data_IF_323737301448
#
_entry.id   IF_323737301448
#
_cell.length_a   1.000
_cell.length_b   1.000
_cell.length_c   1.000
_cell.angle_alpha   90.00
_cell.angle_beta   90.00
_cell.angle_gamma   90.00
#
_symmetry.space_group_name_H-M   'P 1'
#
loop_
_entity.id
_entity.type
_entity.pdbx_description
1 polymer ?
#
# COMPACT_ATOMS: atom_id res chain seq x y z
N UNK A 1 15.58 33.14 32.01
CA UNK A 1 14.28 32.91 32.39
C UNK A 1 13.13 32.70 31.51
N UNK A 2 13.38 32.05 30.18
CA UNK A 2 12.52 31.89 29.22
C UNK A 2 12.72 30.54 28.87
N UNK A 3 13.61 29.56 29.41
CA UNK A 3 13.57 28.31 28.96
C UNK A 3 13.33 27.45 29.90
N UNK A 4 12.61 27.47 30.96
CA UNK A 4 11.88 27.06 31.91
C UNK A 4 10.40 26.58 31.58
N UNK A 5 9.78 27.48 30.95
CA UNK A 5 8.26 27.07 30.67
C UNK A 5 8.44 25.90 29.18
N UNK A 6 9.33 26.01 28.70
CA UNK A 6 9.73 25.39 27.18
C UNK A 6 9.44 24.02 27.54
N UNK A 7 9.74 23.34 28.60
CA UNK A 7 9.91 21.74 28.57
C UNK A 7 8.11 21.31 29.04
N UNK A 8 7.90 22.02 29.38
CA UNK A 8 5.83 22.09 30.17
C UNK A 8 5.18 21.98 28.70
N UNK A 9 5.49 23.00 28.57
CA UNK A 9 5.11 23.41 26.85
C UNK A 9 4.66 22.16 25.68
N UNK A 10 6.44 21.84 26.20
CA UNK A 10 6.81 20.80 24.59
C UNK A 10 6.02 19.16 25.09
N UNK A 11 6.48 18.99 26.20
CA UNK A 11 5.86 17.52 27.37
C UNK A 11 4.26 17.53 26.79
N UNK A 12 3.17 18.13 27.03
CA UNK A 12 2.12 19.12 27.04
C UNK A 12 1.71 19.00 25.66
N UNK A 13 2.10 18.96 24.24
CA UNK A 13 2.10 19.36 23.07
C UNK A 13 2.34 18.10 22.60
N UNK A 14 3.38 17.27 22.77
CA UNK A 14 3.72 16.51 22.22
C UNK A 14 2.65 15.20 23.13
N UNK A 15 2.37 15.09 24.00
CA UNK A 15 1.30 14.33 24.58
C UNK A 15 0.25 14.25 23.89
N UNK A 16 -0.39 15.67 23.27
CA UNK A 16 -1.59 15.71 22.45
C UNK A 16 -1.52 15.06 21.02
N UNK A 17 -0.49 15.06 20.75
CA UNK A 17 0.07 14.86 19.43
C UNK A 17 0.09 13.13 19.26
N UNK A 18 0.63 12.66 20.26
CA UNK A 18 0.29 11.09 20.25
C UNK A 18 -0.81 10.36 20.58
N UNK A 19 -1.89 11.26 21.07
CA UNK A 19 -3.56 10.80 21.61
C UNK A 19 -4.16 11.03 19.86
N UNK A 20 -4.01 12.30 19.38
CA UNK A 20 -4.51 12.96 18.06
C UNK A 20 -3.69 11.39 17.07
N UNK A 21 -2.45 11.43 16.89
CA UNK A 21 -2.08 10.30 15.84
C UNK A 21 -2.64 8.84 16.46
N UNK A 22 -2.80 8.31 17.23
CA UNK A 22 -2.97 7.40 18.11
C UNK A 22 -5.01 7.00 17.73
N UNK A 23 -5.25 7.98 18.01
CA UNK A 23 -7.21 8.43 17.53
C UNK A 23 -7.32 8.50 15.58
N UNK A 24 -6.65 9.15 15.29
CA UNK A 24 -6.78 9.22 14.23
C UNK A 24 -6.15 7.94 13.46
N UNK A 25 -5.67 7.44 13.90
CA UNK A 25 -4.89 5.57 13.33
C UNK A 25 -5.84 4.93 13.62
N UNK A 26 -6.57 4.69 14.60
CA UNK A 26 -8.14 4.13 14.99
C UNK A 26 -9.02 4.56 14.25
N UNK A 27 -9.61 5.44 13.61
CA UNK A 27 -10.57 6.35 13.16
C UNK A 27 -10.11 5.88 11.44
N UNK A 28 -8.57 5.97 11.16
CA UNK A 28 -8.93 5.71 9.69
C UNK A 28 -9.07 4.41 9.35
N UNK A 29 -8.90 3.07 10.16
CA UNK A 29 -9.10 1.66 9.87
C UNK A 29 -10.63 1.15 10.11
N UNK A 30 -11.32 1.91 10.99
CA UNK A 30 -12.23 1.66 11.52
C UNK A 30 -13.52 2.24 9.89
N UNK A 31 -13.21 3.27 10.05
CA UNK A 31 -14.11 4.08 9.15
C UNK A 31 -14.19 3.40 7.21
N UNK A 32 -13.21 3.01 7.10
CA UNK A 32 -13.13 2.50 5.46
C UNK A 32 -14.42 0.81 6.11
N UNK A 33 -14.03 0.44 7.00
CA UNK A 33 -14.56 -0.96 7.04
C UNK A 33 -16.43 -0.84 7.38
N UNK A 34 -16.50 0.32 8.33
CA UNK A 34 -18.10 0.57 8.94
C UNK A 34 -18.75 1.29 7.61
N UNK A 35 -17.69 1.88 6.60
CA UNK A 35 -18.09 2.34 4.97
C UNK A 35 -18.62 1.23 3.98
N UNK A 36 -17.69 0.05 4.45
CA UNK A 36 -18.36 -1.36 3.87
C UNK A 36 -19.14 -1.82 3.78
N UNK A 37 -19.40 -1.83 5.35
CA UNK A 37 -20.83 -3.04 5.60
C UNK A 37 -21.94 -1.95 5.71
N UNK A 38 -21.84 -0.87 5.72
CA UNK A 38 -22.96 0.13 5.56
C UNK A 38 -23.37 0.56 4.10
N UNK A 39 -22.35 -0.06 2.99
CA UNK A 39 -22.65 0.72 1.68
C UNK A 39 -22.39 -0.95 0.68
N UNK A 40 -22.65 -1.75 1.16
CA UNK A 40 -22.49 -3.13 0.68
C UNK A 40 -22.46 -3.21 -1.06
N UNK A 41 -23.33 -2.25 -1.45
CA UNK A 41 -23.24 -2.38 -3.28
C UNK A 41 -21.63 -1.77 -3.72
N UNK A 42 -20.92 -0.85 -2.93
CA UNK A 42 -20.02 0.00 -3.25
C UNK A 42 -19.36 -1.19 -2.78
N UNK A 43 -19.12 -1.91 -1.78
CA UNK A 43 -18.31 -2.58 -1.27
C UNK A 43 -17.87 -3.86 -1.67
N UNK A 44 -18.98 -4.50 -2.95
CA UNK A 44 -18.37 -5.19 -3.70
C UNK A 44 -17.46 -4.94 -5.00
N UNK A 45 -17.71 -3.84 -5.56
CA UNK A 45 -16.69 -3.06 -5.97
C UNK A 45 -14.77 -3.08 -6.12
N UNK A 46 -15.02 -2.70 -4.63
CA UNK A 46 -13.64 -2.81 -4.06
C UNK A 46 -13.31 -3.95 -3.77
N UNK A 47 -13.87 -4.87 -3.14
CA UNK A 47 -13.94 -6.38 -2.70
C UNK A 47 -13.05 -6.67 -3.83
N UNK A 48 -14.18 -6.82 -5.21
CA UNK A 48 -13.49 -7.36 -6.40
C UNK A 48 -12.38 -6.84 -6.77
N UNK A 49 -12.11 -5.55 -6.81
CA UNK A 49 -10.16 -5.02 -7.04
C UNK A 49 -9.29 -5.67 -6.27
N UNK A 50 -9.87 -5.77 -4.75
CA UNK A 50 -9.12 -6.25 -4.29
C UNK A 50 -8.45 -7.89 -4.37
N UNK A 51 -9.59 -8.57 -4.43
CA UNK A 51 -9.62 -10.17 -4.84
C UNK A 51 -8.56 -10.09 -6.20
N UNK A 52 -8.89 -9.20 -7.57
CA UNK A 52 -8.18 -9.16 -8.50
C UNK A 52 -6.52 -8.45 -7.86
N UNK A 53 -6.33 -7.82 -7.23
CA UNK A 53 -5.09 -7.77 -6.87
C UNK A 53 -4.28 -9.01 -6.10
N UNK A 54 -4.93 -9.89 -5.19
CA UNK A 54 -4.54 -10.54 -4.54
C UNK A 54 -4.21 -11.81 -6.17
N UNK A 55 -4.97 -12.27 -6.63
CA UNK A 55 -5.06 -12.98 -7.42
C UNK A 55 -3.72 -13.01 -8.95
N UNK A 56 -3.46 -11.53 -9.40
CA UNK A 56 -2.83 -11.00 -9.98
C UNK A 56 -0.84 -11.04 -8.59
N UNK A 57 -0.99 -11.01 -7.52
CA UNK A 57 -0.01 -11.52 -7.08
C UNK A 57 0.26 -12.62 -6.78
N UNK A 58 -0.35 -13.74 -6.74
CA UNK A 58 -0.50 -15.21 -6.51
C UNK A 58 0.23 -15.58 -8.10
N UNK A 59 -0.44 -15.02 -9.52
CA UNK A 59 -0.03 -15.26 -10.46
C UNK A 59 1.30 -14.98 -10.59
N UNK A 60 1.96 -13.47 -10.07
CA UNK A 60 3.09 -12.59 -10.26
C UNK A 60 4.42 -13.64 -9.22
N UNK A 61 3.79 -13.93 -7.86
CA UNK A 61 4.64 -15.21 -7.37
C UNK A 61 5.03 -16.32 -8.32
N UNK A 62 4.02 -16.87 -8.50
CA UNK A 62 3.87 -18.32 -9.06
C UNK A 62 5.08 -18.02 -10.41
N UNK A 63 5.04 -16.93 -11.46
CA UNK A 63 5.65 -16.94 -12.02
C UNK A 63 7.27 -16.09 -11.68
N UNK A 64 7.60 -15.59 -10.46
CA UNK A 64 8.09 -14.86 -10.29
C UNK A 64 9.77 -16.34 -9.90
N UNK A 65 10.80 -16.44 -10.31
CA UNK A 65 11.94 -17.46 -9.59
C UNK A 65 12.84 -16.25 -8.44
N UNK A 66 13.15 -17.50 -7.69
CA UNK A 66 14.07 -17.19 -6.17
C UNK A 66 15.17 -17.52 -6.49
N UNK A 67 15.84 -16.40 -7.47
CA UNK A 67 17.52 -16.42 -7.56
C UNK A 67 17.81 -16.01 -5.94
N UNK A 68 19.44 -16.57 -5.57
CA UNK A 68 19.81 -16.55 -4.79
C UNK A 68 21.69 -16.49 -5.35
N UNK A 69 21.56 -16.67 -5.99
CA UNK A 69 23.05 -16.53 -7.02
C UNK A 69 23.27 -15.02 -7.51
N UNK A 70 24.67 -14.29 -6.50
CA UNK A 70 24.67 -13.12 -7.12
C UNK A 70 25.34 -12.38 -5.85
N UNK A 71 26.54 -11.52 -5.98
CA UNK A 71 26.96 -10.86 -4.61
C UNK A 71 26.09 -9.75 -3.95
N UNK A 72 24.74 -9.34 -4.71
CA UNK A 72 24.08 -8.74 -3.80
C UNK A 72 23.32 -9.81 -2.72
N UNK A 73 23.02 -10.82 -3.17
CA UNK A 73 22.07 -11.97 -3.00
C UNK A 73 22.76 -12.31 -1.51
N UNK A 74 24.07 -12.40 -1.72
CA UNK A 74 25.02 -13.16 -0.58
C UNK A 74 25.41 -11.53 0.46
N UNK A 75 25.62 -10.45 0.10
CA UNK A 75 25.48 -9.68 0.80
C UNK A 75 24.98 -9.20 2.06
N UNK A 76 23.58 -9.38 1.61
CA UNK A 76 21.97 -9.09 2.25
C UNK A 76 21.51 -10.62 3.26
N UNK A 77 21.84 -11.60 2.81
CA UNK A 77 21.53 -13.04 3.04
C UNK A 77 20.40 -13.17 3.01
N UNK A 78 19.83 -12.78 1.30
CA UNK A 78 18.49 -12.77 0.83
C UNK A 78 18.06 -14.50 1.15
N UNK A 79 17.24 -14.78 1.20
CA UNK A 79 16.62 -16.65 1.15
C UNK A 79 16.05 -16.41 -0.47
N UNK A 80 15.90 -17.42 -0.71
CA UNK A 80 15.00 -18.01 -2.14
C UNK A 80 13.68 -17.34 -2.10
N UNK A 81 13.22 -17.39 -0.55
CA UNK A 81 11.48 -17.21 -0.71
C UNK A 81 11.54 -15.45 -0.61
N UNK A 82 12.64 -14.84 -0.01
CA UNK A 82 12.93 -13.30 0.09
C UNK A 82 12.76 -13.16 -1.37
N UNK A 83 13.95 -13.64 -2.14
CA UNK A 83 14.06 -13.25 -3.51
C UNK A 83 12.79 -13.28 -4.73
N UNK A 84 12.08 -14.44 -4.50
CA UNK A 84 10.47 -14.89 -5.29
C UNK A 84 9.69 -13.59 -4.45
N UNK A 85 9.57 -13.11 -3.70
CA UNK A 85 8.61 -11.99 -3.24
C UNK A 85 9.00 -10.73 -3.66
N UNK A 86 10.36 -10.67 -4.00
CA UNK A 86 10.79 -9.33 -4.90
C UNK A 86 10.33 -9.86 -5.96
N UNK A 87 10.73 -10.23 -6.24
CA UNK A 87 10.59 -10.51 -7.55
C UNK A 87 9.16 -10.63 -8.20
N UNK A 88 8.14 -11.03 -7.39
CA UNK A 88 6.68 -10.95 -7.54
C UNK A 88 6.15 -9.70 -7.47
N UNK A 89 6.69 -9.26 -6.56
CA UNK A 89 6.00 -7.63 -5.85
C UNK A 89 6.62 -6.42 -7.42
N UNK A 90 8.02 -6.70 -7.98
CA UNK A 90 8.15 -5.87 -8.92
C UNK A 90 7.28 -6.58 -10.31
N UNK A 91 7.24 -7.41 -10.63
CA UNK A 91 6.32 -8.32 -11.92
C UNK A 91 5.10 -7.35 -11.56
N UNK A 92 4.42 -6.84 -10.63
CA UNK A 92 3.02 -6.73 -10.33
C UNK A 92 3.31 -5.40 -10.75
N UNK A 93 3.92 -4.86 -10.07
CA UNK A 93 4.37 -3.28 -9.92
C UNK A 93 4.49 -2.46 -11.62
N UNK A 94 5.50 -3.54 -12.60
CA UNK A 94 5.00 -3.39 -13.46
C UNK A 94 4.05 -3.89 -14.85
N UNK A 95 2.91 -4.89 -14.49
CA UNK A 95 1.65 -4.90 -15.32
C UNK A 95 0.61 -3.97 -14.25
N UNK A 96 0.81 -3.39 -13.01
CA UNK A 96 -0.21 -1.98 -12.69
C UNK A 96 -0.05 -1.12 -13.10
N UNK A 97 1.74 -0.87 -13.11
CA UNK A 97 1.96 0.38 -13.86
C UNK A 97 1.57 0.72 -15.31
N UNK A 98 1.82 -0.28 -16.07
CA UNK A 98 1.41 -0.60 -17.15
C UNK A 98 0.03 -0.02 -17.61
N UNK A 99 -0.88 -1.48 -16.89
CA UNK A 99 -2.40 -0.72 -17.03
C UNK A 99 -2.77 0.48 -16.48
N UNK A 100 -1.98 1.24 -15.58
CA UNK A 100 -2.68 2.42 -15.16
C UNK A 100 -2.30 3.68 -16.20
N UNK A 101 -1.10 3.26 -17.30
CA UNK A 101 -0.99 4.38 -17.96
C UNK A 101 -1.90 3.78 -19.05
N UNK A 102 -2.07 2.67 -19.37
CA UNK A 102 -3.13 2.18 -20.65
C UNK A 102 -4.41 2.85 -20.16
N UNK A 103 -4.87 2.70 -18.97
CA UNK A 103 -6.43 2.84 -18.57
C UNK A 103 -6.48 4.71 -18.42
N UNK A 104 -5.23 5.16 -18.16
CA UNK A 104 -5.29 6.94 -18.23
C UNK A 104 -5.34 7.51 -20.01
N UNK A 105 -4.63 6.42 -20.81
CA UNK A 105 -4.24 7.43 -22.22
C UNK A 105 -5.84 6.97 -22.53
N UNK A 106 -6.65 5.85 -22.58
CA UNK A 106 -7.78 4.86 -23.00
C UNK A 106 -9.16 6.31 -22.18
N UNK A 107 -8.65 6.73 -21.08
CA UNK A 107 -10.14 7.71 -20.77
C UNK A 107 -9.87 8.93 -21.38
N UNK A 108 -8.44 9.36 -21.14
CA UNK A 108 -8.34 10.25 -22.22
C UNK A 108 -8.59 10.93 -23.78
N UNK A 109 -8.85 9.51 -24.50
CA UNK A 109 -9.20 9.35 -25.88
C UNK A 109 -10.42 9.02 -25.66
N UNK A 110 -10.99 8.61 -24.71
CA UNK A 110 -12.80 7.82 -24.75
C UNK A 110 -13.80 9.15 -24.62
N UNK A 111 -12.83 10.28 -23.65
CA UNK A 111 -13.76 11.71 -23.33
C UNK A 111 -13.36 12.67 -24.53
N UNK A 112 -13.20 12.52 -25.43
CA UNK A 112 -13.07 13.11 -26.65
C UNK A 112 -13.98 12.73 -27.98
N UNK A 113 -14.31 11.42 -27.11
CA UNK A 113 -15.29 10.78 -28.71
C UNK A 113 -16.94 10.86 -27.23
N UNK A 114 -16.90 11.17 -26.64
CA UNK A 114 -18.21 11.23 -25.87
C UNK A 114 -18.69 12.68 -25.51
#
# INVERSE_FOLDING_TARGET
MFYMQGEGLTGTVLTWAYILLAFTAAITLIFPLLYFIMNPGKAKTVLIGIVGFVVLFFIAYSVSTGSIVGDVYEKFAITESASRIIGASLLMTYIMGGLTVLSIVYAGISNLFK
#
